data_IF_318211589746
#
_entry.id   IF_318211589746
#
_cell.length_a   1.000
_cell.length_b   1.000
_cell.length_c   1.000
_cell.angle_alpha   90.00
_cell.angle_beta   90.00
_cell.angle_gamma   90.00
#
_symmetry.space_group_name_H-M   'P 1'
#
loop_
_entity.id
_entity.type
_entity.pdbx_description
1 polymer ?
#
# COMPACT_ATOMS: atom_id res chain seq x y z
N UNK A 1 1.84 12.88 -5.81
CA UNK A 1 0.62 13.01 -6.86
C UNK A 1 0.05 11.56 -6.40
N UNK A 2 -1.60 12.39 -6.34
CA UNK A 2 -2.86 11.58 -5.65
C UNK A 2 -4.04 11.60 -6.63
N UNK A 3 -4.74 10.15 -6.67
CA UNK A 3 -6.05 10.95 -7.25
C UNK A 3 -6.76 11.23 -8.97
N UNK A 4 -4.93 11.80 -9.21
CA UNK A 4 -5.64 12.43 -10.91
C UNK A 4 -5.63 11.63 -12.33
N UNK A 5 -6.56 12.57 -12.93
CA UNK A 5 -6.81 11.40 -14.34
C UNK A 5 -6.03 12.05 -15.25
N UNK A 6 -5.14 11.35 -16.10
CA UNK A 6 -4.79 12.07 -17.30
C UNK A 6 -4.79 11.05 -18.36
N UNK A 7 -4.95 11.67 -19.65
CA UNK A 7 -5.54 11.02 -20.58
C UNK A 7 -4.63 11.40 -22.33
N UNK A 8 -4.34 10.83 -22.75
CA UNK A 8 -3.60 11.21 -24.34
C UNK A 8 -2.37 12.20 -24.37
N UNK A 9 -1.36 11.66 -23.40
CA UNK A 9 -0.35 12.75 -23.67
C UNK A 9 0.28 12.42 -24.94
N UNK A 10 1.03 12.75 -25.14
CA UNK A 10 1.62 12.92 -26.83
C UNK A 10 2.92 12.26 -26.92
N UNK A 11 3.05 11.42 -28.33
CA UNK A 11 4.14 10.91 -28.67
C UNK A 11 5.36 11.35 -28.21
N UNK A 12 5.95 10.25 -27.59
CA UNK A 12 7.26 10.60 -26.68
C UNK A 12 7.49 11.05 -25.82
N UNK A 13 6.21 11.26 -24.89
CA UNK A 13 6.38 11.94 -23.57
C UNK A 13 5.81 10.99 -22.70
N UNK A 14 5.72 11.56 -21.24
CA UNK A 14 5.37 10.58 -20.46
C UNK A 14 3.76 11.35 -19.26
N UNK A 15 2.86 10.40 -18.96
CA UNK A 15 1.90 11.26 -17.89
C UNK A 15 2.32 12.13 -17.01
N UNK A 16 3.40 11.26 -16.25
CA UNK A 16 4.12 11.47 -15.16
C UNK A 16 5.62 11.74 -15.62
N UNK A 17 6.83 12.25 -15.66
CA UNK A 17 7.82 12.43 -15.66
C UNK A 17 9.14 13.00 -14.34
N UNK A 18 8.84 12.33 -13.80
CA UNK A 18 9.58 13.14 -12.69
C UNK A 18 10.64 12.79 -12.94
N UNK A 19 11.91 13.97 -12.72
CA UNK A 19 13.43 14.46 -13.07
C UNK A 19 13.98 15.16 -11.95
N UNK A 20 15.03 14.28 -11.25
CA UNK A 20 15.62 14.23 -10.07
C UNK A 20 14.94 14.51 -9.13
N UNK A 21 14.09 13.96 -8.97
CA UNK A 21 12.57 13.85 -7.89
C UNK A 21 12.55 12.94 -6.72
N UNK A 22 12.28 12.76 -5.55
CA UNK A 22 13.20 12.15 -4.48
C UNK A 22 12.01 11.94 -3.06
N UNK A 23 11.82 10.99 -2.74
CA UNK A 23 10.72 10.63 -1.52
C UNK A 23 9.43 10.76 -2.33
N UNK A 24 8.99 10.12 -3.62
CA UNK A 24 7.78 10.77 -4.18
C UNK A 24 6.85 9.58 -3.86
N UNK A 25 5.82 9.76 -3.82
CA UNK A 25 4.00 8.73 -4.20
C UNK A 25 3.27 9.25 -4.73
N UNK A 26 3.43 8.67 -5.95
CA UNK A 26 2.48 8.24 -7.31
C UNK A 26 1.06 7.58 -6.76
N UNK A 27 0.04 7.50 -6.38
CA UNK A 27 -0.69 7.04 -6.44
C UNK A 27 -2.45 7.22 -6.94
N UNK A 28 -3.29 5.94 -6.64
CA UNK A 28 -4.95 6.45 -6.86
C UNK A 28 -4.81 7.30 -8.19
N UNK A 29 -4.01 6.46 -9.53
CA UNK A 29 -4.18 8.04 -10.09
C UNK A 29 -4.70 6.69 -11.59
N UNK A 30 -4.57 7.52 -12.71
CA UNK A 30 -5.38 7.15 -13.87
C UNK A 30 -4.49 7.57 -14.76
N UNK A 31 -3.91 6.98 -15.71
CA UNK A 31 -3.40 7.23 -16.97
C UNK A 31 -3.21 6.37 -18.59
N UNK A 32 -4.61 7.06 -19.21
CA UNK A 32 -4.66 6.50 -20.40
C UNK A 32 -4.59 6.72 -21.10
N UNK A 33 -3.79 6.44 -22.34
CA UNK A 33 -3.53 6.59 -23.90
C UNK A 33 -3.17 5.91 -25.03
N UNK A 34 -4.25 6.43 -25.75
CA UNK A 34 -4.00 6.04 -27.03
C UNK A 34 -3.26 5.81 -28.47
N UNK A 35 -1.98 7.10 -27.99
CA UNK A 35 -1.34 7.57 -29.35
C UNK A 35 0.14 7.67 -28.01
N UNK A 36 0.38 7.00 -27.13
CA UNK A 36 1.60 7.24 -26.82
C UNK A 36 3.30 6.63 -27.10
N UNK A 37 2.79 6.65 -28.43
CA UNK A 37 4.51 5.86 -29.22
C UNK A 37 5.49 6.39 -28.57
N UNK A 38 6.29 5.71 -28.31
CA UNK A 38 7.73 6.06 -27.60
C UNK A 38 7.71 6.25 -26.71
N UNK A 39 6.12 6.81 -25.60
CA UNK A 39 6.28 7.31 -24.79
C UNK A 39 6.15 6.16 -23.24
N UNK A 40 6.02 6.97 -21.94
CA UNK A 40 5.87 6.16 -20.74
C UNK A 40 4.56 6.65 -20.15
N UNK A 41 3.92 5.26 -19.35
CA UNK A 41 2.71 5.99 -18.46
C UNK A 41 3.65 6.82 -17.33
N UNK A 42 4.36 6.06 -16.25
CA UNK A 42 4.82 6.91 -15.25
C UNK A 42 6.45 6.55 -15.43
N UNK A 43 7.19 7.78 -15.01
CA UNK A 43 9.26 7.81 -15.82
C UNK A 43 9.58 8.90 -14.53
N UNK A 44 10.24 7.97 -13.56
CA UNK A 44 10.87 8.70 -12.66
C UNK A 44 12.31 8.52 -13.18
N UNK A 45 13.50 9.77 -13.36
CA UNK A 45 14.60 9.24 -14.42
C UNK A 45 15.91 10.62 -13.69
N UNK A 46 16.79 10.91 -14.01
CA UNK A 46 17.98 11.99 -13.95
C UNK A 46 17.94 12.16 -13.07
N UNK A 47 18.41 10.90 -11.88
CA UNK A 47 18.71 10.80 -10.59
C UNK A 47 17.70 10.63 -9.51
N UNK A 48 16.43 10.35 -10.24
CA UNK A 48 15.43 10.27 -9.03
C UNK A 48 15.34 9.16 -8.37
N UNK A 49 15.33 9.15 -6.87
CA UNK A 49 15.38 7.90 -5.62
C UNK A 49 14.62 8.00 -4.82
N UNK A 50 13.74 6.97 -4.30
CA UNK A 50 12.84 6.79 -3.46
C UNK A 50 11.34 7.35 -3.84
N UNK A 51 11.10 6.56 -4.72
CA UNK A 51 9.93 6.79 -5.82
C UNK A 51 8.85 5.46 -5.19
N UNK A 52 7.61 5.48 -4.88
CA UNK A 52 6.50 4.75 -4.61
C UNK A 52 5.38 5.70 -5.96
N UNK A 53 5.34 4.02 -6.46
CA UNK A 53 3.91 4.07 -7.87
C UNK A 53 3.07 2.89 -6.84
N UNK A 54 1.90 3.52 -6.52
CA UNK A 54 1.08 2.56 -5.98
C UNK A 54 -0.36 2.69 -6.49
N UNK A 55 -1.27 1.52 -6.36
CA UNK A 55 -2.09 1.60 -6.89
C UNK A 55 -2.85 2.27 -8.57
N UNK A 56 -2.14 2.64 -8.93
CA UNK A 56 -2.52 3.68 -10.09
C UNK A 56 -2.71 1.79 -10.99
N UNK A 57 -3.92 3.37 -12.29
CA UNK A 57 -3.71 2.35 -13.58
C UNK A 57 -3.59 2.98 -14.57
N UNK A 58 -2.60 2.31 -15.42
CA UNK A 58 -2.02 2.69 -16.42
C UNK A 58 -2.83 1.34 -17.68
N UNK A 59 -3.21 2.29 -19.08
CA UNK A 59 -4.02 2.18 -19.25
C UNK A 59 -3.36 2.46 -21.29
N UNK A 60 -2.65 1.50 -22.28
CA UNK A 60 -2.32 1.80 -23.16
C UNK A 60 -2.41 0.89 -24.12
N UNK A 61 -2.55 1.70 -25.64
CA UNK A 61 -2.90 0.86 -26.83
C UNK A 61 -2.51 -0.28 -26.66
N UNK A 62 -2.11 -1.68 -27.11
CA UNK A 62 -1.31 -2.90 -27.50
C UNK A 62 0.02 -2.34 -28.42
N UNK A 63 1.03 -2.55 -27.93
CA UNK A 63 2.28 -2.15 -28.34
C UNK A 63 2.96 -0.79 -28.73
N UNK A 64 1.83 0.40 -27.32
CA UNK A 64 2.61 1.38 -27.84
C UNK A 64 2.76 1.79 -26.25
N UNK A 65 3.69 2.36 -26.28
CA UNK A 65 4.62 2.85 -25.14
C UNK A 65 4.84 2.10 -24.12
N UNK A 66 5.30 2.56 -22.45
CA UNK A 66 5.70 1.47 -21.57
C UNK A 66 4.71 2.16 -20.60
N UNK A 67 4.17 0.94 -20.04
CA UNK A 67 4.00 1.34 -18.60
C UNK A 67 4.23 2.36 -17.27
N UNK A 68 4.97 1.56 -16.61
CA UNK A 68 6.28 2.17 -16.12
C UNK A 68 7.76 2.10 -16.88
N UNK A 69 8.60 3.18 -16.28
CA UNK A 69 9.84 2.92 -17.02
C UNK A 69 10.41 3.54 -15.61
N UNK A 70 11.64 3.05 -15.08
CA UNK A 70 11.91 3.69 -14.09
C UNK A 70 13.31 4.02 -14.77
N UNK A 71 13.74 5.11 -14.78
CA UNK A 71 15.45 5.60 -15.37
C UNK A 71 15.24 5.93 -16.70
N UNK A 72 16.49 6.47 -17.23
CA UNK A 72 16.22 6.60 -18.72
C UNK A 72 17.73 7.12 -19.46
N UNK A 73 17.26 8.06 -20.23
CA UNK A 73 18.70 8.53 -21.19
C UNK A 73 17.74 10.65 -20.85
N UNK A 74 19.02 10.67 -19.30
CA UNK A 74 18.70 11.94 -19.41
C UNK A 74 19.86 12.31 -19.43
N UNK A 75 19.85 14.18 -19.77
CA UNK A 75 21.13 14.64 -20.15
C UNK A 75 21.93 15.00 -19.06
N UNK A 76 23.36 14.83 -18.74
CA UNK A 76 24.28 14.78 -17.96
C UNK A 76 23.76 16.06 -16.83
N UNK A 77 23.48 17.46 -17.46
CA UNK A 77 22.82 18.61 -16.99
C UNK A 77 22.00 18.54 -16.31
N UNK A 78 21.00 18.09 -16.07
CA UNK A 78 19.25 17.67 -15.51
C UNK A 78 19.74 16.71 -14.57
N UNK A 79 20.59 15.86 -13.77
CA UNK A 79 20.66 14.95 -13.35
C UNK A 79 20.14 15.86 -11.86
N UNK A 80 19.95 15.54 -11.07
CA UNK A 80 19.46 16.10 -9.31
C UNK A 80 19.47 14.87 -8.61
N UNK A 81 20.92 14.53 -8.12
CA UNK A 81 20.90 13.52 -6.93
C UNK A 81 20.72 13.97 -5.38
N UNK A 82 20.38 12.87 -3.98
CA UNK A 82 20.70 13.22 -3.25
C UNK A 82 21.76 13.36 -3.22
N UNK A 83 21.80 14.70 -1.58
CA UNK A 83 23.19 14.43 -1.34
C UNK A 83 24.41 13.20 -0.90
N UNK A 84 25.62 13.14 -1.65
CA UNK A 84 26.14 11.98 -0.93
C UNK A 84 25.87 10.77 -2.39
N UNK A 85 24.47 10.95 -3.25
CA UNK A 85 24.59 10.17 -4.39
C UNK A 85 24.90 10.55 -5.33
N UNK A 86 25.40 9.92 -6.51
CA UNK A 86 25.55 10.39 -8.07
C UNK A 86 25.84 8.39 -8.82
N UNK A 87 25.31 8.53 -10.28
CA UNK A 87 25.82 7.75 -11.06
C UNK A 87 24.62 6.94 -11.48
N UNK A 88 23.49 7.09 -11.45
CA UNK A 88 21.83 6.41 -12.00
C UNK A 88 21.30 7.31 -12.20
N UNK A 89 20.17 6.87 -13.48
CA UNK A 89 19.11 7.49 -13.55
C UNK A 89 17.62 7.24 -13.05
N UNK A 90 17.79 6.80 -12.36
CA UNK A 90 16.89 6.25 -10.96
C UNK A 90 17.51 5.21 -9.89
N UNK A 91 16.97 5.16 -8.49
CA UNK A 91 17.58 4.08 -8.19
C UNK A 91 16.58 4.00 -6.60
N UNK A 92 15.86 2.57 -5.78
CA UNK A 92 15.13 2.74 -5.09
C UNK A 92 13.48 2.88 -5.35
N UNK A 93 13.22 2.34 -6.65
CA UNK A 93 11.85 3.06 -7.21
C UNK A 93 11.15 1.45 -7.07
N UNK A 94 9.63 1.65 -6.62
CA UNK A 94 8.45 0.56 -5.81
C UNK A 94 7.83 0.84 -7.03
N UNK A 95 6.96 0.32 -7.24
CA UNK A 95 5.74 -0.12 -8.39
C UNK A 95 4.87 -1.17 -7.69
N UNK A 96 3.58 -0.82 -6.76
CA UNK A 96 2.95 -2.44 -6.47
C UNK A 96 1.57 -1.50 -6.38
N UNK A 97 0.85 -2.67 -6.30
CA UNK A 97 -0.78 -2.99 -6.45
C UNK A 97 -1.23 -2.05 -7.35
N UNK A 98 -0.61 -1.91 -9.05
CA UNK A 98 -0.92 -0.88 -10.09
C UNK A 98 -1.82 -2.15 -10.70
N UNK A 99 -2.63 -1.68 -11.92
CA UNK A 99 -2.94 -2.36 -12.69
C UNK A 99 -2.28 -1.56 -14.44
N UNK A 100 -1.71 -2.42 -14.79
CA UNK A 100 -1.47 -1.98 -16.55
C UNK A 100 -1.76 -2.95 -17.57
N UNK A 101 -2.39 -2.21 -18.03
CA UNK A 101 -3.19 -2.67 -19.68
C UNK A 101 -2.68 -2.41 -20.75
N UNK A 102 -2.20 -3.58 -21.51
CA UNK A 102 -1.71 -3.24 -22.58
C UNK A 102 -0.16 -2.81 -23.01
N UNK A 103 -0.21 -1.24 -23.97
CA UNK A 103 1.57 -1.13 -24.19
C UNK A 103 2.65 -2.10 -24.82
N UNK A 104 4.18 -1.92 -24.94
CA UNK A 104 4.86 -2.29 -25.52
C UNK A 104 5.50 -3.03 -24.67
N UNK A 105 5.74 -2.38 -23.20
CA UNK A 105 6.34 -3.19 -21.55
C UNK A 105 5.10 -2.41 -20.46
N UNK A 106 5.62 -3.65 -19.78
CA UNK A 106 4.70 -3.03 -18.73
C UNK A 106 5.63 -2.27 -17.57
N UNK A 107 6.85 -2.73 -17.40
CA UNK A 107 8.33 -2.29 -16.73
C UNK A 107 9.19 -2.26 -17.46
N UNK A 108 10.22 -0.99 -17.53
CA UNK A 108 11.30 -1.09 -17.75
C UNK A 108 12.59 -0.41 -16.67
N UNK A 109 13.46 -1.52 -16.17
CA UNK A 109 14.52 -0.88 -15.77
C UNK A 109 15.61 -0.31 -16.48
N UNK A 110 16.04 1.03 -16.39
CA UNK A 110 16.93 1.91 -17.15
C UNK A 110 17.79 2.75 -16.87
N UNK A 111 18.75 1.96 -16.61
CA UNK A 111 20.41 2.61 -15.75
C UNK A 111 19.83 2.51 -14.52
N UNK A 112 19.26 1.84 -13.56
CA UNK A 112 18.83 1.79 -12.31
C UNK A 112 19.41 0.57 -11.66
N UNK A 113 20.32 1.15 -10.09
CA UNK A 113 20.53 0.53 -9.16
C UNK A 113 19.31 -0.02 -8.34
N UNK A 114 18.79 -1.53 -8.08
CA UNK A 114 17.85 -2.11 -8.22
C UNK A 114 15.95 -1.43 -8.29
N UNK A 115 15.03 -1.22 -7.22
CA UNK A 115 13.44 -1.07 -7.94
C UNK A 115 13.02 -2.41 -7.12
N UNK A 116 11.68 -2.55 -7.17
CA UNK A 116 10.67 -3.38 -6.74
C UNK A 116 9.62 -3.13 -7.62
N UNK A 117 9.17 -4.45 -8.58
CA UNK A 117 7.72 -4.29 -8.98
C UNK A 117 7.42 -5.91 -8.32
N UNK A 118 6.29 -5.01 -7.60
CA UNK A 118 5.67 -6.25 -6.60
C UNK A 118 3.96 -5.97 -6.73
N UNK A 119 3.49 -7.22 -6.69
CA UNK A 119 2.08 -7.03 -6.32
C UNK A 119 0.89 -6.44 -7.81
N UNK A 120 1.60 -6.55 -8.63
CA UNK A 120 0.81 -5.52 -9.48
C UNK A 120 -0.22 -6.40 -10.50
N UNK A 121 -0.64 -5.98 -11.58
CA UNK A 121 -1.96 -6.87 -12.38
C UNK A 121 -1.51 -6.48 -13.88
N UNK A 122 -0.91 -7.43 -15.12
CA UNK A 122 -0.37 -6.84 -16.00
C UNK A 122 -1.27 -7.51 -17.13
N UNK A 123 -2.01 -7.17 -18.01
CA UNK A 123 -2.70 -7.23 -18.64
C UNK A 123 -2.77 -6.91 -20.18
N UNK A 124 -2.64 -7.85 -20.86
CA UNK A 124 -1.97 -8.28 -22.44
C UNK A 124 -1.28 -7.09 -22.61
N UNK A 125 -0.06 -7.14 -22.02
CA UNK A 125 1.38 -6.32 -22.74
C UNK A 125 1.90 -7.02 -23.99
N UNK A 126 1.86 -6.04 -25.08
CA UNK A 126 2.64 -6.76 -26.28
C UNK A 126 3.64 -7.31 -26.44
N UNK A 127 4.61 -6.69 -26.59
CA UNK A 127 6.14 -7.14 -26.79
C UNK A 127 6.42 -7.87 -25.32
N UNK A 128 6.85 -7.17 -24.16
CA UNK A 128 7.35 -7.71 -22.98
C UNK A 128 6.61 -7.46 -21.44
N UNK A 129 6.73 -8.25 -21.27
CA UNK A 129 5.89 -8.02 -19.15
C UNK A 129 7.36 -7.11 -18.79
N UNK A 130 8.94 -7.04 -19.11
CA UNK A 130 9.66 -6.40 -18.42
C UNK A 130 10.37 -5.65 -19.37
N UNK A 131 11.37 -4.98 -19.07
CA UNK A 131 12.43 -4.86 -19.73
C UNK A 131 13.80 -4.10 -18.75
N UNK A 132 15.27 -4.82 -19.01
CA UNK A 132 16.64 -4.73 -18.26
C UNK A 132 16.89 -3.85 -19.16
N UNK A 133 17.43 -2.57 -19.82
CA UNK A 133 17.53 -1.73 -20.60
C UNK A 133 19.37 -1.06 -20.03
N UNK A 134 19.68 -0.55 -20.93
CA UNK A 134 20.71 0.18 -20.80
C UNK A 134 20.40 1.61 -21.71
N UNK A 135 20.33 2.56 -21.35
CA UNK A 135 20.00 3.72 -22.94
C UNK A 135 20.93 4.42 -23.06
N UNK A 136 22.26 4.51 -22.48
CA UNK A 136 23.35 5.49 -22.40
C UNK A 136 24.58 4.48 -22.32
N UNK A 137 24.66 3.46 -23.05
CA UNK A 137 26.16 2.88 -23.19
C UNK A 137 27.60 3.63 -23.60
N UNK A 138 28.26 3.35 -22.65
CA UNK A 138 29.87 3.78 -22.57
C UNK A 138 29.61 5.40 -21.91
N UNK A 139 28.66 5.62 -21.31
CA UNK A 139 28.64 6.96 -20.20
C UNK A 139 28.89 6.03 -18.72
N UNK A 140 29.65 7.38 -17.79
CA UNK A 140 29.86 6.96 -16.28
C UNK A 140 28.37 6.83 -15.64
N UNK A 141 27.30 6.07 -16.30
CA UNK A 141 25.94 5.84 -15.44
C UNK A 141 26.47 4.11 -14.96
N UNK A 142 25.60 3.61 -13.65
CA UNK A 142 25.70 2.36 -13.49
C UNK A 142 24.87 1.45 -15.14
N UNK A 143 25.90 -0.09 -14.69
CA UNK A 143 24.60 -0.72 -15.60
C UNK A 143 23.48 -1.16 -14.74
N UNK A 144 22.16 -1.59 -16.05
CA UNK A 144 20.89 -1.61 -15.00
C UNK A 144 21.38 -3.01 -14.14
N UNK A 145 20.63 -3.39 -13.11
CA UNK A 145 21.39 -4.40 -12.12
C UNK A 145 20.26 -4.40 -10.79
N UNK A 146 19.99 -5.31 -10.49
CA UNK A 146 19.34 -5.60 -8.73
C UNK A 146 18.19 -5.19 -8.94
N UNK A 147 17.10 -5.10 -9.71
CA UNK A 147 15.44 -5.68 -9.80
C UNK A 147 15.08 -6.41 -9.28
N UNK A 148 14.16 -6.11 -8.75
CA UNK A 148 13.15 -7.39 -8.27
C UNK A 148 11.47 -7.12 -8.78
N UNK A 149 11.26 -8.54 -8.91
CA UNK A 149 9.89 -9.01 -9.84
C UNK A 149 9.21 -9.87 -9.19
N UNK A 150 8.35 -9.24 -8.16
CA UNK A 150 7.56 -10.56 -7.04
C UNK A 150 6.61 -10.28 -7.05
N UNK A 151 5.44 -11.38 -6.69
CA UNK A 151 3.91 -11.77 -6.82
C UNK A 151 3.04 -10.90 -7.54
N UNK A 152 3.26 -10.55 -9.27
CA UNK A 152 2.93 -9.98 -9.82
C UNK A 152 1.93 -10.98 -10.30
N UNK A 153 0.91 -10.93 -11.02
CA UNK A 153 -0.17 -11.34 -12.06
C UNK A 153 -0.34 -11.19 -13.18
N UNK A 154 0.80 -12.07 -14.33
CA UNK A 154 1.10 -11.64 -15.69
C UNK A 154 -0.09 -12.32 -16.65
N UNK A 155 -0.71 -11.59 -17.10
CA UNK A 155 -1.84 -12.17 -18.51
C UNK A 155 -1.04 -11.93 -19.57
N UNK A 156 -0.79 -12.67 -20.68
CA UNK A 156 -0.13 -12.02 -21.91
C UNK A 156 -0.77 -12.90 -22.98
N UNK A 157 -0.91 -12.52 -24.31
CA UNK A 157 -1.50 -13.20 -25.21
C UNK A 157 -1.44 -12.84 -26.19
N UNK A 158 -1.97 -13.80 -27.67
CA UNK A 158 -1.89 -13.11 -28.87
C UNK A 158 -0.35 -12.96 -29.10
N UNK A 159 -0.66 -12.91 -30.89
CA UNK A 159 0.55 -12.83 -31.94
C UNK A 159 1.44 -11.40 -31.64
N UNK A 160 1.31 -10.39 -30.53
CA UNK A 160 1.83 -9.31 -30.14
C UNK A 160 2.70 -9.89 -28.84
N UNK A 161 3.00 -10.72 -27.98
CA UNK A 161 3.44 -10.84 -27.29
C UNK A 161 4.87 -11.89 -27.88
N UNK A 162 5.89 -11.09 -27.65
CA UNK A 162 7.04 -11.56 -28.22
C UNK A 162 7.98 -12.30 -26.81
N UNK A 163 8.13 -11.72 -25.91
CA UNK A 163 8.74 -12.93 -24.70
C UNK A 163 8.21 -11.89 -23.02
N UNK A 164 8.51 -12.55 -22.39
CA UNK A 164 8.46 -12.40 -20.57
C UNK A 164 9.11 -11.15 -20.70
N UNK A 165 10.73 -10.72 -20.60
CA UNK A 165 11.82 -10.00 -21.14
C UNK A 165 11.94 -9.74 -22.49
N UNK A 166 12.92 -8.28 -22.29
CA UNK A 166 13.83 -7.85 -22.96
C UNK A 166 15.20 -7.40 -21.91
N UNK A 167 16.19 -8.21 -22.15
CA UNK A 167 17.35 -7.82 -21.47
C UNK A 167 18.90 -8.80 -22.02
N UNK A 168 18.50 -8.01 -23.64
CA UNK A 168 19.86 -8.64 -24.54
C UNK A 168 20.55 -7.04 -24.92
N UNK A 169 20.69 -6.19 -24.49
CA UNK A 169 21.87 -4.92 -24.54
C UNK A 169 22.87 -5.07 -23.92
N UNK A 170 23.54 -4.03 -24.50
CA UNK A 170 24.93 -3.95 -23.59
C UNK A 170 24.80 -3.29 -22.42
N UNK A 171 25.92 -3.36 -21.51
CA UNK A 171 26.06 -2.66 -19.54
C UNK A 171 25.04 -3.11 -18.98
N UNK A 172 24.41 -4.58 -19.09
CA UNK A 172 23.47 -4.68 -18.05
C UNK A 172 23.39 -6.12 -17.31
N UNK A 173 22.84 -5.74 -15.84
CA UNK A 173 23.48 -6.99 -15.54
C UNK A 173 22.42 -7.93 -15.14
N UNK A 174 21.42 -8.25 -16.01
CA UNK A 174 20.29 -9.30 -16.01
C UNK A 174 20.46 -10.53 -14.96
N UNK A 175 21.67 -10.80 -14.86
CA UNK A 175 21.59 -12.38 -14.01
C UNK A 175 21.21 -11.90 -12.23
N UNK A 176 21.64 -10.40 -12.55
CA UNK A 176 20.83 -9.84 -10.63
C UNK A 176 19.70 -9.78 -10.35
N UNK A 177 18.75 -9.63 -11.58
CA UNK A 177 17.50 -9.76 -11.15
C UNK A 177 16.67 -10.89 -10.14
N UNK A 178 15.66 -11.08 -9.31
CA UNK A 178 15.75 -11.85 -8.48
C UNK A 178 13.62 -12.01 -9.17
N UNK A 179 13.28 -13.09 -9.01
CA UNK A 179 11.75 -13.28 -9.59
C UNK A 179 11.41 -14.48 -8.67
N UNK A 180 10.05 -14.08 -7.90
CA UNK A 180 9.83 -14.87 -6.65
C UNK A 180 8.12 -14.58 -6.78
N UNK A 181 7.57 -15.69 -7.00
CA UNK A 181 5.84 -15.89 -6.44
C UNK A 181 4.99 -15.47 -7.84
N UNK A 182 5.58 -14.66 -9.00
CA UNK A 182 4.96 -14.30 -10.05
C UNK A 182 3.98 -15.21 -10.60
N UNK A 183 2.49 -15.00 -11.08
CA UNK A 183 1.48 -15.85 -11.67
C UNK A 183 1.63 -15.58 -13.08
N UNK A 184 2.33 -16.35 -14.07
CA UNK A 184 2.41 -16.37 -15.40
C UNK A 184 0.98 -16.99 -15.98
N UNK A 185 0.17 -16.61 -16.85
CA UNK A 185 -1.11 -16.90 -17.46
C UNK A 185 -0.91 -16.35 -18.89
N UNK A 186 -0.57 -17.72 -20.02
CA UNK A 186 -0.88 -17.55 -21.46
C UNK A 186 -1.96 -17.95 -21.85
N UNK A 187 -2.91 -16.80 -22.30
CA UNK A 187 -4.49 -16.45 -22.05
C UNK A 187 -4.73 -17.83 -23.60
N UNK A 188 -3.99 -17.74 -24.53
CA UNK A 188 -4.35 -18.80 -25.59
C UNK A 188 -3.46 -20.00 -25.21
N UNK A 189 -3.21 -20.59 -24.15
CA UNK A 189 -2.30 -22.07 -23.51
C UNK A 189 -2.41 -21.58 -21.96
N UNK A 190 -3.21 -21.76 -21.11
CA UNK A 190 -3.54 -21.66 -20.16
C UNK A 190 -2.65 -22.74 -19.21
N UNK A 191 -2.09 -23.36 -19.88
CA UNK A 191 -1.48 -24.98 -18.94
C UNK A 191 0.35 -24.36 -18.65
N UNK A 192 0.23 -24.72 -16.79
CA UNK A 192 1.93 -24.18 -17.10
C UNK A 192 2.92 -24.82 -17.84
N UNK A 193 2.99 -25.49 -18.89
CA UNK A 193 3.79 -25.58 -20.07
C UNK A 193 3.58 -23.97 -21.12
N UNK A 194 2.38 -24.17 -21.40
CA UNK A 194 2.22 -22.97 -22.31
C UNK A 194 2.25 -21.14 -21.66
N UNK A 195 2.01 -21.42 -19.77
CA UNK A 195 2.82 -19.86 -19.33
C UNK A 195 4.04 -19.77 -18.89
N UNK A 196 4.77 -20.99 -19.10
CA UNK A 196 5.80 -20.66 -18.36
C UNK A 196 7.57 -20.14 -19.23
N UNK A 197 7.61 -18.69 -18.91
CA UNK A 197 8.25 -17.91 -19.67
C UNK A 197 9.84 -18.42 -19.40
N UNK A 198 10.54 -17.61 -20.16
CA UNK A 198 11.94 -18.00 -20.14
C UNK A 198 12.85 -16.76 -19.42
N UNK A 199 13.33 -16.75 -18.24
CA UNK A 199 13.71 -15.48 -17.51
C UNK A 199 15.20 -15.48 -17.49
N UNK A 200 16.20 -14.28 -17.36
CA UNK A 200 17.26 -14.11 -17.21
C UNK A 200 18.04 -14.90 -16.10
N UNK A 201 17.20 -15.01 -14.60
CA UNK A 201 17.49 -15.93 -13.60
C UNK A 201 15.99 -16.32 -13.40
N UNK A 202 16.73 -17.68 -12.39
CA UNK A 202 15.58 -18.39 -11.84
C UNK A 202 14.28 -17.70 -11.23
N UNK A 203 13.39 -18.38 -11.11
CA UNK A 203 11.93 -17.86 -10.64
C UNK A 203 11.53 -18.77 -9.25
N UNK A 204 11.57 -18.03 -8.32
CA UNK A 204 11.67 -19.19 -7.02
C UNK A 204 9.90 -19.05 -7.14
N UNK A 205 9.21 -19.79 -6.73
CA UNK A 205 7.34 -19.67 -6.22
C UNK A 205 6.91 -19.42 -7.07
N UNK A 206 7.18 -19.38 -8.31
CA UNK A 206 6.33 -18.67 -9.41
C UNK A 206 4.83 -20.39 -9.93
N UNK A 207 4.20 -19.06 -10.05
CA UNK A 207 2.98 -19.98 -10.22
C UNK A 207 2.54 -19.98 -12.00
N UNK A 208 2.35 -21.10 -12.71
CA UNK A 208 2.40 -21.11 -13.83
C UNK A 208 0.76 -22.22 -14.78
N UNK A 209 0.02 -20.88 -15.60
CA UNK A 209 -1.30 -21.05 -15.82
C UNK A 209 -2.24 -21.32 -15.01
N UNK A 210 -3.42 -21.77 -15.21
CA UNK A 210 -4.89 -21.86 -14.57
C UNK A 210 -5.72 -20.95 -15.01
N UNK A 211 -6.73 -20.76 -14.54
CA UNK A 211 -8.10 -20.27 -14.86
C UNK A 211 -7.85 -18.65 -14.98
N UNK A 212 -8.09 -18.10 -15.76
CA UNK A 212 -8.92 -16.50 -16.33
C UNK A 212 -9.65 -16.57 -15.20
N UNK A 213 -9.69 -15.91 -13.94
CA UNK A 213 -10.24 -15.12 -12.89
C UNK A 213 -10.61 -14.13 -13.40
N UNK A 214 -11.01 -13.33 -14.80
CA UNK A 214 -11.26 -12.09 -15.37
C UNK A 214 -12.29 -11.32 -14.72
N UNK A 215 -11.86 -10.37 -13.41
CA UNK A 215 -11.95 -8.99 -13.72
C UNK A 215 -10.69 -8.68 -13.14
N UNK A 216 -10.93 -7.23 -13.94
CA UNK A 216 -9.52 -6.50 -14.20
C UNK A 216 -9.97 -5.65 -12.77
N UNK A 217 -11.47 -5.53 -12.67
CA UNK A 217 -12.63 -4.83 -11.38
C UNK A 217 -11.67 -4.36 -10.43
N UNK A 218 -10.98 -5.12 -9.87
CA UNK A 218 -10.22 -5.53 -8.35
C UNK A 218 -9.57 -6.34 -8.20
N UNK A 219 -8.25 -6.29 -7.49
CA UNK A 219 -7.30 -7.29 -7.11
C UNK A 219 -7.43 -7.13 -5.62
N UNK A 220 -7.07 -8.09 -4.79
CA UNK A 220 -7.18 -8.61 -3.23
C UNK A 220 -5.76 -9.32 -2.81
N UNK A 221 -4.85 -8.58 -2.29
CA UNK A 221 -3.83 -9.08 -1.83
C UNK A 221 -3.46 -10.14 -0.65
N UNK A 222 -2.93 -10.80 -0.20
CA UNK A 222 -2.89 -11.35 1.28
C UNK A 222 -1.74 -11.22 1.90
N UNK A 223 -1.27 -10.79 2.89
CA UNK A 223 0.01 -10.27 3.55
C UNK A 223 -0.27 -11.30 4.80
N UNK A 224 0.88 -11.45 5.62
CA UNK A 224 0.90 -12.09 7.45
C UNK A 224 0.14 -11.08 8.13
N UNK A 225 0.29 -9.69 7.50
CA UNK A 225 -0.44 -8.33 8.19
C UNK A 225 -1.90 -8.31 8.07
N UNK A 226 -2.25 -8.85 7.34
CA UNK A 226 -3.66 -8.81 6.81
C UNK A 226 -3.74 -9.16 5.13
N UNK A 227 -4.82 -8.23 4.33
CA UNK A 227 -5.41 -7.88 2.99
C UNK A 227 -5.21 -6.79 2.55
N UNK A 228 -4.88 -6.37 1.44
CA UNK A 228 -4.55 -4.97 0.46
C UNK A 228 -5.53 -5.02 -0.47
N UNK A 229 -6.64 -4.62 -0.30
CA UNK A 229 -7.68 -4.45 -1.69
C UNK A 229 -7.32 -3.41 -2.58
N UNK A 230 -6.97 -3.36 -4.26
CA UNK A 230 -6.89 -2.54 -4.85
C UNK A 230 -7.96 -2.28 -6.05
N UNK A 231 -8.50 -1.42 -6.21
CA UNK A 231 -9.60 -0.74 -7.25
C UNK A 231 -8.64 -0.62 -8.51
N UNK A 232 -8.68 -1.31 -9.73
CA UNK A 232 -8.27 -0.11 -10.97
C UNK A 232 -9.43 0.94 -11.47
N UNK A 233 -8.52 2.03 -11.76
CA UNK A 233 -9.55 3.29 -12.76
C UNK A 233 -9.99 4.18 -11.51
N UNK A 234 -10.75 5.65 -11.79
CA UNK A 234 -11.00 6.58 -10.98
C UNK A 234 -11.46 5.98 -9.52
N UNK A 235 -11.30 7.38 -8.34
CA UNK A 235 -12.05 7.01 -7.72
C UNK A 235 -13.84 6.32 -7.37
N UNK A 236 -14.07 5.60 -6.75
CA UNK A 236 -15.43 4.72 -6.95
C UNK A 236 -15.48 3.73 -8.11
N UNK A 237 -14.51 3.28 -9.08
CA UNK A 237 -14.20 2.44 -9.97
C UNK A 237 -14.02 1.56 -9.26
N UNK A 238 -14.57 -0.30 -9.46
CA UNK A 238 -14.92 -1.13 -8.36
C UNK A 238 -15.71 -1.87 -8.99
N UNK A 239 -15.68 -3.53 -8.87
CA UNK A 239 -16.89 -4.18 -8.81
C UNK A 239 -17.90 -4.25 -8.04
N UNK A 240 -19.55 -3.61 -8.73
CA UNK A 240 -20.56 -3.88 -7.70
C UNK A 240 -21.01 -4.99 -6.50
N UNK A 241 -20.19 -6.02 -7.22
CA UNK A 241 -20.57 -7.57 -6.47
C UNK A 241 -19.36 -7.38 -5.42
N UNK A 242 -18.34 -6.63 -5.26
CA UNK A 242 -17.19 -6.51 -4.08
C UNK A 242 -16.00 -7.78 -4.02
N UNK A 243 -15.44 -7.64 -3.39
CA UNK A 243 -14.32 -8.77 -2.87
C UNK A 243 -14.70 -9.60 -1.48
N UNK A 244 -15.06 -11.19 -1.86
CA UNK A 244 -15.22 -11.90 -0.57
C UNK A 244 -14.27 -12.53 0.23
N UNK A 245 -13.95 -11.27 1.66
CA UNK A 245 -12.93 -11.72 2.18
C UNK A 245 -12.86 -13.32 2.98
N UNK A 246 -12.24 -13.81 3.31
CA UNK A 246 -11.94 -14.89 4.10
C UNK A 246 -11.76 -14.29 5.67
N UNK A 247 -11.84 -15.10 6.51
CA UNK A 247 -11.83 -14.71 8.50
C UNK A 247 -11.50 -13.36 8.62
N UNK A 248 -12.43 -12.16 7.71
CA UNK A 248 -13.15 -11.24 7.65
C UNK A 248 -13.35 -11.07 9.10
N UNK A 249 -14.09 -11.83 9.92
CA UNK A 249 -14.39 -11.24 11.61
C UNK A 249 -13.14 -10.91 12.36
N UNK A 250 -11.98 -11.40 11.83
CA UNK A 250 -10.52 -11.16 13.15
C UNK A 250 -9.59 -9.97 11.82
N UNK A 251 -10.27 -9.16 11.09
CA UNK A 251 -9.55 -8.07 10.54
C UNK A 251 -10.95 -6.77 10.81
N UNK A 252 -9.50 -5.94 10.70
CA UNK A 252 -10.15 -4.08 10.68
C UNK A 252 -10.02 -4.08 9.52
N UNK A 253 -11.20 -2.70 9.11
CA UNK A 253 -10.79 -1.77 8.53
C UNK A 253 -9.85 -0.75 8.65
N UNK A 254 -8.61 -0.60 8.29
CA UNK A 254 -7.23 1.08 8.68
C UNK A 254 -7.61 1.86 7.61
N UNK A 255 -8.67 3.04 8.14
CA UNK A 255 -8.52 3.77 7.58
C UNK A 255 -7.03 5.28 7.42
N UNK A 256 -6.39 5.83 6.50
CA UNK A 256 -5.84 6.38 6.88
C UNK A 256 -5.91 8.30 7.82
N UNK A 257 -5.18 8.78 8.21
CA UNK A 257 -5.37 9.98 8.48
C UNK A 257 -4.14 10.73 7.69
N UNK A 258 -4.16 11.89 7.64
CA UNK A 258 -3.59 12.68 7.16
C UNK A 258 -1.99 12.83 6.79
N UNK A 259 -1.36 12.32 7.80
CA UNK A 259 0.27 11.90 7.90
C UNK A 259 0.27 10.10 8.01
N UNK A 260 -1.07 9.80 7.65
CA UNK A 260 -0.71 8.31 7.64
C UNK A 260 0.54 7.64 6.25
N UNK A 261 1.37 6.76 6.40
CA UNK A 261 1.73 6.25 5.65
C UNK A 261 1.34 4.71 5.72
N UNK A 262 1.69 4.06 4.44
CA UNK A 262 0.86 2.98 4.10
C UNK A 262 2.54 2.06 3.22
N UNK A 263 2.89 0.43 3.96
CA UNK A 263 4.40 0.58 3.61
C UNK A 263 3.21 -0.98 3.27
N UNK A 264 3.68 -2.24 2.45
CA UNK A 264 2.43 -3.46 2.49
C UNK A 264 3.85 -4.05 2.14
N UNK A 265 5.11 -4.10 2.60
CA UNK A 265 6.44 -4.68 2.71
C UNK A 265 7.14 -4.76 4.29
N UNK A 266 6.48 -3.98 4.54
CA UNK A 266 6.83 -3.38 6.13
C UNK A 266 6.43 -4.43 6.79
N UNK A 267 7.25 -4.84 8.30
CA UNK A 267 6.86 -5.62 8.88
C UNK A 267 5.55 -5.36 10.08
N UNK A 268 5.63 -4.25 9.77
CA UNK A 268 4.18 -3.06 10.40
C UNK A 268 4.37 -2.30 9.29
N UNK A 269 2.83 -2.61 8.91
CA UNK A 269 2.75 -1.86 7.52
C UNK A 269 1.80 -0.19 7.64
N UNK A 270 1.70 0.22 8.68
CA UNK A 270 1.23 1.49 9.06
C UNK A 270 2.23 2.33 10.21
N UNK A 271 1.92 3.19 9.31
CA UNK A 271 2.61 4.52 9.96
C UNK A 271 2.03 5.68 10.22
N UNK A 272 2.23 6.61 11.33
CA UNK A 272 1.22 7.33 11.53
C UNK A 272 -0.06 7.96 12.07
N UNK A 273 -1.18 8.42 11.94
CA UNK A 273 -2.51 8.01 12.62
C UNK A 273 -3.08 7.29 11.68
N UNK A 274 -3.60 6.37 12.20
CA UNK A 274 -4.59 5.42 11.38
C UNK A 274 -5.73 5.35 12.67
N UNK A 275 -7.37 5.21 11.98
CA UNK A 275 -8.70 4.65 12.37
C UNK A 275 -8.83 3.78 12.08
N UNK A 276 -9.36 2.52 12.75
CA UNK A 276 -9.20 0.99 13.03
C UNK A 276 -11.41 0.89 13.03
N UNK A 277 -11.87 0.11 12.12
CA UNK A 277 -13.38 -0.09 12.45
C UNK A 277 -13.36 -1.64 12.38
N UNK A 278 -14.28 -2.50 12.97
CA UNK A 278 -14.44 -4.21 12.75
C UNK A 278 -15.76 -3.91 11.01
N UNK A 279 -15.09 -5.31 10.10
CA UNK A 279 -16.03 -5.10 9.36
C UNK A 279 -17.19 -5.35 9.73
N UNK A 280 -18.86 -5.11 8.59
CA UNK A 280 -19.59 -5.53 9.14
C UNK A 280 -20.20 -6.70 8.27
N UNK A 281 -19.46 -7.00 7.19
CA UNK A 281 -19.83 -8.47 6.50
C UNK A 281 -18.39 -8.97 5.90
N UNK A 282 -18.48 -10.03 5.37
CA UNK A 282 -17.35 -10.42 4.50
C UNK A 282 -17.69 -10.03 3.03
N UNK A 283 -18.25 -9.01 2.65
CA UNK A 283 -17.82 -8.11 1.26
C UNK A 283 -17.63 -7.44 1.32
N UNK A 284 -16.33 -6.77 0.75
CA UNK A 284 -15.94 -5.34 0.92
C UNK A 284 -16.14 -5.16 -0.34
N UNK A 285 -16.24 -4.14 -0.44
CA UNK A 285 -16.22 -2.81 -1.70
C UNK A 285 -15.76 -1.51 -1.79
N UNK A 286 -14.80 -1.36 -3.10
CA UNK A 286 -14.19 -0.18 -3.06
C UNK A 286 -15.97 1.62 -3.10
N UNK A 287 -17.00 0.77 -3.74
CA UNK A 287 -17.87 1.64 -4.01
C UNK A 287 -18.36 1.91 -3.32
N UNK A 288 -18.69 1.28 -1.65
CA UNK A 288 -19.46 1.40 -0.74
C UNK A 288 -18.66 2.25 0.21
N UNK A 289 -17.07 2.02 0.49
CA UNK A 289 -16.00 2.81 1.28
C UNK A 289 -15.95 4.13 0.02
N UNK A 290 -15.90 4.20 -0.73
CA UNK A 290 -15.50 5.33 -1.76
C UNK A 290 -13.55 5.61 -1.87
N UNK A 291 -13.35 4.27 -1.49
CA UNK A 291 -11.76 4.61 -1.99
C UNK A 291 -11.04 3.56 -3.02
N UNK A 292 -9.79 3.62 -3.37
CA UNK A 292 -9.16 2.95 -4.46
C UNK A 292 -8.44 1.77 -4.05
N UNK A 293 -7.67 2.04 -2.76
CA UNK A 293 -7.01 1.17 -1.95
C UNK A 293 -8.41 0.82 -0.47
N UNK A 294 -8.11 -0.26 -0.25
CA UNK A 294 -8.42 -0.35 1.14
C UNK A 294 -7.60 -1.70 1.81
N UNK A 295 -7.04 -1.36 3.12
CA UNK A 295 -6.18 -1.78 4.15
C UNK A 295 -7.19 -2.97 4.94
N UNK A 296 -7.43 -4.03 4.99
CA UNK A 296 -7.64 -5.26 5.91
C UNK A 296 -7.03 -5.79 6.68
N UNK A 297 -6.51 -5.11 8.12
CA UNK A 297 -5.30 -5.69 8.99
C UNK A 297 -5.58 -6.31 10.16
N UNK A 298 -4.82 -7.20 10.43
CA UNK A 298 -4.77 -7.79 11.80
C UNK A 298 -4.57 -7.18 13.02
N UNK A 299 -5.15 -7.72 14.09
CA UNK A 299 -4.94 -6.27 15.24
C UNK A 299 -3.18 -6.61 15.78
N UNK A 300 -2.63 -7.78 15.91
CA UNK A 300 -1.67 -8.18 16.09
C UNK A 300 -0.71 -7.67 15.08
N UNK A 301 -1.02 -6.99 14.22
CA UNK A 301 -0.05 -6.56 12.80
C UNK A 301 0.63 -5.06 13.00
N UNK A 302 0.16 -4.45 13.98
CA UNK A 302 0.25 -2.75 13.62
C UNK A 302 0.07 -2.32 15.28
N UNK A 303 1.68 -1.50 15.81
CA UNK A 303 1.58 -0.92 17.12
C UNK A 303 0.38 0.34 17.35
N UNK A 304 0.24 0.56 15.87
CA UNK A 304 -0.63 1.72 16.08
C UNK A 304 -2.11 1.02 16.76
N UNK A 305 -2.71 -0.11 16.67
CA UNK A 305 -3.47 -0.56 16.98
C UNK A 305 -4.01 -0.75 18.27
N UNK A 306 -4.77 0.02 18.83
CA UNK A 306 -4.72 -0.17 20.78
C UNK A 306 -4.77 -2.04 21.50
N UNK A 307 -4.12 -2.54 22.18
CA UNK A 307 -4.37 -3.65 22.93
C UNK A 307 -5.01 -3.78 24.11
N UNK A 308 -6.41 -3.34 24.46
CA UNK A 308 -7.02 -3.29 25.44
C UNK A 308 -8.10 -4.44 25.70
N UNK A 309 -7.89 -5.09 26.83
CA UNK A 309 -8.51 -6.36 26.96
C UNK A 309 -10.18 -6.36 27.22
N UNK A 310 -11.26 -6.83 26.17
CA UNK A 310 -12.13 -5.98 25.91
C UNK A 310 -12.66 -5.04 25.07
N UNK A 311 -11.77 -4.36 24.86
CA UNK A 311 -11.59 -3.79 23.48
C UNK A 311 -11.80 -4.75 22.10
N UNK A 312 -13.01 -5.01 22.32
CA UNK A 312 -12.95 -5.76 20.90
C UNK A 312 -12.89 -5.17 19.79
N UNK A 313 -13.53 -3.52 19.19
CA UNK A 313 -13.82 -2.66 17.79
C UNK A 313 -12.41 -2.39 18.02
N UNK A 314 -11.44 -2.19 18.70
CA UNK A 314 -9.97 -1.75 19.29
C UNK A 314 -10.22 -0.21 18.91
N UNK A 315 -11.16 0.27 19.42
CA UNK A 315 -11.68 2.25 19.25
C UNK A 315 -10.41 2.62 20.41
N UNK A 316 -10.40 1.78 21.43
CA UNK A 316 -9.45 2.32 22.44
C UNK A 316 -9.98 2.63 23.74
N UNK A 317 -11.41 2.36 23.78
CA UNK A 317 -12.41 2.47 25.17
C UNK A 317 -13.07 1.13 25.31
N UNK A 318 -13.35 0.94 26.37
CA UNK A 318 -13.71 -0.21 26.43
C UNK A 318 -15.52 -0.33 26.46
N UNK A 319 -16.58 -0.61 26.21
CA UNK A 319 -17.72 0.47 26.24
C UNK A 319 -19.17 -0.88 25.56
N UNK A 320 -19.98 -0.28 25.35
CA UNK A 320 -21.39 -0.72 24.75
C UNK A 320 -21.37 -1.33 23.16
N UNK A 321 -20.43 -0.52 22.59
CA UNK A 321 -20.13 -1.57 21.13
C UNK A 321 -18.91 -2.46 21.04
N UNK A 322 -18.25 -2.67 21.98
CA UNK A 322 -17.61 -3.85 22.00
C UNK A 322 -18.68 -5.62 22.45
N UNK A 323 -19.48 -5.33 23.59
CA UNK A 323 -20.31 -5.91 23.39
C UNK A 323 -21.35 -6.43 22.45
N UNK A 324 -21.57 -5.25 21.92
CA UNK A 324 -22.71 -5.50 20.41
C UNK A 324 -21.67 -6.45 19.45
N UNK A 325 -20.07 -6.01 19.24
CA UNK A 325 -19.13 -6.89 18.43
C UNK A 325 -19.16 -8.33 18.81
N UNK A 326 -19.13 -8.38 20.31
CA UNK A 326 -18.82 -9.75 20.74
C UNK A 326 -20.13 -10.47 20.50
N UNK A 327 -21.62 -9.89 21.03
CA UNK A 327 -22.59 -10.76 20.75
C UNK A 327 -23.60 -11.03 18.74
N UNK A 328 -22.07 -9.94 17.95
CA UNK A 328 -22.34 -10.55 16.46
C UNK A 328 -21.75 -11.47 16.01
N UNK A 329 -20.38 -11.77 16.88
CA UNK A 329 -19.23 -12.91 16.69
C UNK A 329 -19.83 -14.21 17.44
N UNK A 330 -20.56 -14.20 18.65
CA UNK A 330 -21.03 -15.40 19.15
C UNK A 330 -21.20 -16.52 18.66
N UNK A 331 -19.85 -17.72 18.83
CA UNK A 331 -19.52 -18.50 18.05
C UNK A 331 -18.78 -18.46 16.82
N UNK A 332 -18.79 -17.50 16.47
CA UNK A 332 -17.53 -17.64 15.21
C UNK A 332 -16.11 -18.28 16.09
N UNK A 333 -15.46 -19.13 15.29
CA UNK A 333 -14.18 -20.10 15.25
C UNK A 333 -13.18 -19.24 14.31
N UNK A 334 -11.94 -19.65 14.61
CA UNK A 334 -11.01 -19.28 14.20
C UNK A 334 -9.80 -17.87 15.03
N UNK A 335 -9.90 -16.74 14.16
CA UNK A 335 -9.17 -15.57 14.95
C UNK A 335 -9.95 -14.53 14.77
N UNK A 336 -11.28 -14.49 15.38
CA UNK A 336 -12.50 -13.23 15.47
C UNK A 336 -12.50 -12.06 16.90
N UNK A 337 -11.99 -10.86 16.50
CA UNK A 337 -11.54 -9.57 17.53
C UNK A 337 -12.35 -9.83 18.52
N UNK A 338 -13.77 -10.51 19.23
CA UNK A 338 -14.10 -10.92 20.27
C UNK A 338 -13.93 -12.03 20.89
N UNK A 339 -12.94 -12.75 20.36
CA UNK A 339 -12.31 -13.98 21.09
C UNK A 339 -11.23 -13.26 22.14
N UNK A 340 -11.64 -12.66 23.41
CA UNK A 340 -11.12 -12.12 24.17
C UNK A 340 -10.19 -12.77 25.07
N UNK A 341 -10.15 -14.43 25.41
CA UNK A 341 -9.47 -15.26 25.85
C UNK A 341 -8.24 -15.91 24.94
N UNK A 342 -8.29 -15.66 23.37
CA UNK A 342 -8.03 -15.99 22.34
C UNK A 342 -7.51 -17.76 22.77
N UNK A 343 -8.85 -18.77 22.78
CA UNK A 343 -8.92 -19.99 22.36
C UNK A 343 -9.39 -20.25 21.34
N UNK A 344 -9.92 -19.53 20.70
CA UNK A 344 -10.23 -19.77 18.97
C UNK A 344 -11.61 -19.45 18.56
N UNK A 345 -12.44 -18.87 19.56
CA UNK A 345 -14.32 -19.19 19.69
C UNK A 345 -14.32 -18.56 20.31
N UNK A 346 -15.45 -17.61 19.93
CA UNK A 346 -16.21 -16.23 20.67
C UNK A 346 -17.12 -16.73 21.52
N UNK A 347 -17.44 -17.22 23.06
CA UNK A 347 -18.35 -17.53 23.75
C UNK A 347 -18.43 -16.46 25.13
N UNK A 348 -19.09 -17.60 25.88
CA UNK A 348 -19.41 -16.65 27.41
C UNK A 348 -18.47 -16.49 28.33
N UNK A 349 -16.56 -17.10 27.89
CA UNK A 349 -15.79 -16.82 28.35
C UNK A 349 -15.08 -15.06 27.99
N UNK A 350 -15.53 -14.80 26.73
CA UNK A 350 -15.02 -13.42 26.00
C UNK A 350 -16.29 -12.13 26.57
N UNK A 351 -17.54 -12.52 27.14
CA UNK A 351 -18.17 -12.04 27.58
C UNK A 351 -17.72 -11.46 29.13
N UNK A 352 -17.23 -12.39 30.01
CA UNK A 352 -16.11 -12.32 31.18
C UNK A 352 -15.32 -11.40 31.04
N UNK A 353 -14.23 -11.58 29.84
CA UNK A 353 -13.29 -10.56 29.95
C UNK A 353 -14.00 -9.01 29.23
N UNK A 354 -14.90 -8.87 28.68
CA UNK A 354 -15.46 -7.92 28.32
C UNK A 354 -15.95 -6.78 29.92
N UNK A 355 -17.18 -8.02 30.18
CA UNK A 355 -17.69 -7.22 31.26
C UNK A 355 -16.36 -6.78 32.36
N UNK A 356 -15.31 -7.95 32.68
CA UNK A 356 -14.32 -7.24 33.80
C UNK A 356 -13.63 -6.24 33.70
N UNK A 357 -13.29 -5.67 32.25
CA UNK A 357 -12.81 -4.91 31.39
C UNK A 357 -13.31 -3.33 31.78
N UNK A 358 -14.61 -3.67 31.58
CA UNK A 358 -15.57 -2.24 31.51
C UNK A 358 -15.51 -1.86 33.07
N UNK A 359 -15.88 -2.80 33.64
CA UNK A 359 -15.81 -2.49 35.37
C UNK A 359 -14.45 -2.02 35.81
N UNK A 360 -13.23 -2.16 35.12
CA UNK A 360 -11.78 -1.38 36.04
C UNK A 360 -12.14 -0.17 35.06
N UNK A 361 -11.87 -0.37 33.87
CA UNK A 361 -12.37 1.19 32.62
C UNK A 361 -13.47 2.60 33.72
N UNK A 362 -14.46 2.19 34.71
CA UNK A 362 -15.00 2.31 35.57
C UNK A 362 -14.28 3.13 36.54
N UNK A 363 -13.47 2.44 36.91
CA UNK A 363 -12.18 2.86 38.26
C UNK A 363 -11.52 3.89 38.30
N UNK A 364 -11.32 3.69 36.90
CA UNK A 364 -10.21 4.78 36.71
C UNK A 364 -10.35 6.02 36.61
N UNK A 365 -11.33 6.55 36.06
CA UNK A 365 -12.37 7.65 36.15
C UNK A 365 -12.82 8.25 37.69
N UNK A 366 -12.57 7.90 38.88
CA UNK A 366 -12.68 8.35 40.05
C UNK A 366 -11.57 8.07 40.53
N UNK A 367 -10.05 8.12 39.73
CA UNK A 367 -8.95 8.35 40.74
C UNK A 367 -8.39 9.76 39.93
N UNK A 368 -9.30 11.05 40.67
CA UNK A 368 -8.14 12.62 40.99
C UNK A 368 -9.15 13.44 40.83
N UNK A 369 -10.37 13.35 42.03
CA UNK A 369 -10.78 14.66 42.55
C UNK A 369 -9.28 14.95 43.73
N UNK A 370 -8.32 15.75 43.35
CA UNK A 370 -7.61 16.52 44.79
C UNK A 370 -8.93 17.35 45.38
N UNK A 371 -8.82 16.77 46.78
CA UNK A 371 -10.10 17.36 47.54
C UNK A 371 -9.28 18.85 47.63
N UNK A 372 -9.95 19.82 47.80
CA UNK A 372 -9.43 21.63 48.21
C UNK A 372 -8.86 21.21 49.24
N UNK A 373 -7.47 21.41 50.05
CA UNK A 373 -6.76 21.30 50.77
C UNK A 373 -7.44 22.80 51.37
N UNK A 374 -8.24 22.28 52.79
CA UNK A 374 -8.48 23.13 53.51
C UNK A 374 -7.76 24.11 54.25
N UNK A 375 -6.65 23.80 54.15
CA UNK A 375 -5.39 24.79 54.28
C UNK A 375 -5.18 26.42 53.78
N UNK A 376 -6.02 26.18 52.46
CA UNK A 376 -5.97 27.73 51.72
C UNK A 376 -6.58 28.61 51.87
N UNK A 377 -8.07 28.36 52.72
CA UNK A 377 -9.26 29.03 53.20
C UNK A 377 -8.71 29.88 54.50
N UNK A 378 -8.09 29.14 55.17
CA UNK A 378 -7.74 29.81 56.49
C UNK A 378 -6.47 31.03 56.50
N UNK A 379 -5.81 30.89 55.81
CA UNK A 379 -4.73 32.38 55.30
C UNK A 379 -5.48 33.36 54.91
N UNK A 380 -6.03 33.07 54.07
CA UNK A 380 -7.06 34.37 53.18
C UNK A 380 -7.74 35.41 54.60
N UNK A 381 -8.14 34.62 55.48
CA UNK A 381 -8.99 34.83 56.58
C UNK A 381 -8.16 35.89 57.62
N UNK A 382 -6.93 35.29 57.47
CA UNK A 382 -6.04 36.19 58.58
C UNK A 382 -5.49 37.33 57.81
N UNK A 383 -5.28 37.62 56.68
CA UNK A 383 -4.46 38.05 55.58
C UNK A 383 -5.56 39.52 55.20
N UNK A 384 -6.72 39.42 55.34
CA UNK A 384 -8.15 40.35 55.39
C UNK A 384 -8.31 41.47 56.55
N UNK A 385 -7.59 40.74 58.28
CA UNK A 385 -7.77 41.43 59.35
C UNK A 385 -6.45 42.39 59.66
N UNK A 386 -5.38 41.46 58.76
CA UNK A 386 -4.25 42.74 58.77
C UNK A 386 -4.26 44.15 58.36
N UNK A 387 -4.79 44.19 56.91
CA UNK A 387 -5.41 45.22 56.35
C UNK A 387 -6.37 46.61 56.95
N UNK A 388 -7.48 45.94 57.29
CA UNK A 388 -8.25 46.45 58.09
C UNK A 388 -7.70 47.67 59.13
N UNK A 389 -6.52 47.28 59.75
CA UNK A 389 -6.37 47.84 60.35
C UNK A 389 -4.49 48.95 60.66
N UNK A 390 -4.26 48.69 59.35
CA UNK A 390 -3.70 49.83 58.84
C UNK A 390 -3.96 51.32 58.17
N UNK A 391 -5.38 51.80 58.06
CA UNK A 391 -6.01 52.72 57.29
C UNK A 391 -6.18 53.57 58.76
N UNK A 392 -5.95 53.42 60.00
CA UNK A 392 -6.28 54.52 61.25
C UNK A 392 -5.07 55.00 61.86
N UNK A 393 -4.28 55.13 61.02
CA UNK A 393 -3.14 55.95 61.66
C UNK A 393 -2.44 56.97 60.71
N UNK A 394 -2.81 57.55 59.54
CA UNK A 394 -2.76 59.24 58.88
C UNK A 394 -3.62 59.54 58.45
N UNK A 395 -4.35 60.23 59.27
CA UNK A 395 -4.94 61.54 59.58
C UNK A 395 -4.28 62.87 60.50
#
# INVERSE_FOLDING_TARGET
IDQVYVSNWGAGGSAVDPVGSHHGLIENSTFISTVATGGSGIRPKGGSKDITIRGNLVSLATGQGRGVQAGGSTDSQFFRFIDGDSGYEAADITVEGNTILGGSSAISWVNIDGGVFHHNVLQRPADWAFRILNENPGDAILDTQNGVMADNVVRYAGDSWRSAGNYDGPEVLEETFTFDGNHWINLDDPTPAGSTPQLPAPESNGLYGGQDASTVDQHAWQFDWGRWLVAPGPKGSGSAQGTVVVDWQGLLLATPAADARFDPLAADPLAGAWSFQPLSSNTVKHTELGRKQIILILPTASAAIPNLPGDYDRSGVVDQADYQLWRQQYGATGSPLADGNGNGIVDAADYGVWRDALAASGKQSQRQIPTPSTLGALLAGIAALACSRWQWLRA
#
